data_IF_336500121133
#
_entry.id   IF_336500121133
#
_cell.length_a   1.000
_cell.length_b   1.000
_cell.length_c   1.000
_cell.angle_alpha   90.00
_cell.angle_beta   90.00
_cell.angle_gamma   90.00
#
_symmetry.space_group_name_H-M   'P 1'
#
loop_
_entity.id
_entity.type
_entity.pdbx_description
1 polymer ?
#
# COMPACT_ATOMS: atom_id res chain seq x y z
N UNK A 1 4.47 -25.16 19.31
CA UNK A 1 4.24 -23.30 19.57
C UNK A 1 5.41 -22.45 20.11
N UNK A 2 5.51 -22.65 21.06
CA UNK A 2 6.49 -22.06 21.85
C UNK A 2 7.64 -21.92 21.78
N UNK A 3 8.10 -23.62 20.95
CA UNK A 3 9.69 -23.56 20.53
C UNK A 3 10.00 -22.69 19.30
N UNK A 4 9.08 -22.92 18.18
CA UNK A 4 9.08 -22.29 16.86
C UNK A 4 9.06 -20.43 16.85
N UNK A 5 8.55 -20.23 18.40
CA UNK A 5 8.55 -18.76 18.71
C UNK A 5 9.94 -18.65 19.27
N UNK A 6 10.40 -18.87 20.10
CA UNK A 6 11.63 -18.86 20.43
C UNK A 6 12.56 -18.74 19.91
N UNK A 7 12.82 -19.78 18.92
CA UNK A 7 13.68 -19.95 17.74
C UNK A 7 14.09 -19.03 16.90
N UNK A 8 12.44 -18.64 16.31
CA UNK A 8 12.60 -17.41 15.78
C UNK A 8 12.93 -16.01 16.18
N UNK A 9 12.53 -15.87 17.53
CA UNK A 9 12.99 -14.59 17.99
C UNK A 9 14.69 -14.99 18.40
N UNK A 10 15.08 -15.54 18.84
CA UNK A 10 16.63 -16.11 19.12
C UNK A 10 17.61 -15.57 17.06
N UNK A 11 16.78 -16.16 16.48
CA UNK A 11 17.14 -15.67 15.16
C UNK A 11 17.25 -14.65 14.80
N UNK A 12 16.02 -13.73 14.85
CA UNK A 12 15.97 -12.26 14.63
C UNK A 12 16.73 -11.22 15.60
N UNK A 13 16.80 -11.45 17.14
CA UNK A 13 17.79 -10.97 17.93
C UNK A 13 19.49 -11.04 17.28
N UNK A 14 19.65 -12.30 17.25
CA UNK A 14 20.91 -12.19 16.39
C UNK A 14 21.53 -12.40 15.09
N UNK A 15 20.51 -12.19 14.16
CA UNK A 15 20.57 -11.20 12.88
C UNK A 15 20.53 -9.77 13.12
N UNK A 16 19.92 -9.31 14.09
CA UNK A 16 19.23 -7.91 14.69
C UNK A 16 20.76 -7.45 15.34
N UNK A 17 21.68 -7.66 15.62
CA UNK A 17 22.56 -7.69 16.68
C UNK A 17 23.68 -7.75 15.41
N UNK A 18 24.06 -8.68 14.85
CA UNK A 18 25.15 -8.53 13.91
C UNK A 18 24.83 -7.22 12.51
N UNK A 19 23.74 -6.80 12.27
CA UNK A 19 23.53 -6.12 11.81
C UNK A 19 23.65 -4.94 11.71
N UNK A 20 23.56 -3.80 13.15
CA UNK A 20 23.91 -3.13 14.40
C UNK A 20 25.45 -3.17 14.69
N UNK A 21 25.93 -4.24 14.52
CA UNK A 21 27.16 -3.99 14.59
C UNK A 21 28.46 -4.29 12.70
N UNK A 22 27.29 -4.45 12.08
CA UNK A 22 27.65 -3.82 10.34
C UNK A 22 28.54 -2.75 10.28
N UNK A 23 29.37 -3.23 9.35
CA UNK A 23 29.85 -1.38 8.46
C UNK A 23 29.21 -0.93 8.08
N UNK A 24 27.87 -1.86 7.07
CA UNK A 24 26.98 -1.23 6.49
C UNK A 24 26.09 -0.34 7.10
N UNK A 25 25.86 -0.69 8.40
CA UNK A 25 24.39 0.27 9.37
C UNK A 25 25.41 1.18 9.84
N UNK A 26 26.75 0.97 10.12
CA UNK A 26 27.15 2.59 10.62
C UNK A 26 27.81 3.51 9.01
N UNK A 27 28.28 3.22 8.46
CA UNK A 27 27.85 3.69 7.08
C UNK A 27 27.04 4.40 6.90
N UNK A 28 25.55 3.94 6.91
CA UNK A 28 24.42 4.57 6.11
C UNK A 28 23.63 5.44 6.85
N UNK A 29 24.05 5.17 8.67
CA UNK A 29 24.00 6.53 9.62
C UNK A 29 24.99 7.37 9.26
N UNK A 30 25.78 7.20 9.19
CA UNK A 30 27.09 8.50 8.74
C UNK A 30 26.72 9.58 7.61
N UNK A 31 26.40 8.90 6.62
CA UNK A 31 25.66 9.25 5.40
C UNK A 31 24.98 9.94 5.81
N UNK A 32 23.50 9.56 6.25
CA UNK A 32 22.86 10.14 6.43
C UNK A 32 22.47 11.43 7.51
N UNK A 33 23.57 11.75 9.12
CA UNK A 33 24.00 12.20 9.21
C UNK A 33 24.60 13.49 8.76
N UNK A 34 24.95 13.38 7.69
CA UNK A 34 26.16 14.75 6.88
C UNK A 34 24.92 15.32 6.01
N UNK A 35 24.09 14.35 5.29
CA UNK A 35 22.72 14.48 4.22
C UNK A 35 21.96 15.81 5.35
N UNK A 36 22.23 14.88 6.30
CA UNK A 36 21.05 15.77 7.49
C UNK A 36 21.59 17.30 7.92
N UNK A 37 22.54 17.42 7.63
CA UNK A 37 23.08 18.74 8.17
C UNK A 37 22.83 19.50 6.90
N UNK A 38 23.51 19.30 6.03
CA UNK A 38 23.60 20.03 5.00
C UNK A 38 21.90 20.57 4.83
N UNK A 39 20.75 19.60 4.69
CA UNK A 39 19.31 20.19 4.54
C UNK A 39 19.01 20.89 5.51
N UNK A 40 19.41 20.92 7.09
CA UNK A 40 18.64 21.85 7.73
C UNK A 40 19.28 23.25 7.52
N UNK A 41 20.61 23.19 6.80
CA UNK A 41 21.07 24.49 6.49
C UNK A 41 20.86 25.35 5.08
N UNK A 42 19.72 24.63 4.41
CA UNK A 42 19.47 24.45 3.13
C UNK A 42 18.10 25.83 2.92
N UNK A 43 18.55 25.92 1.55
CA UNK A 43 18.01 27.38 0.63
C UNK A 43 16.12 26.46 0.92
N UNK A 44 16.05 25.17 0.84
CA UNK A 44 14.51 24.52 1.04
C UNK A 44 13.98 24.58 2.09
N UNK A 45 14.78 24.36 3.28
CA UNK A 45 13.95 24.78 4.51
C UNK A 45 13.38 26.32 4.63
N UNK A 46 13.80 27.15 4.69
CA UNK A 46 13.39 28.83 4.41
C UNK A 46 12.18 28.82 3.24
N UNK A 47 11.83 28.13 2.14
CA UNK A 47 10.40 27.67 1.85
C UNK A 47 9.51 27.26 2.29
N UNK A 48 9.68 26.50 3.57
CA UNK A 48 9.08 25.86 4.13
C UNK A 48 7.99 26.91 5.29
N UNK A 49 6.78 26.45 5.51
CA UNK A 49 5.56 26.93 6.20
C UNK A 49 6.41 27.43 7.32
N UNK A 50 5.93 28.46 8.22
CA UNK A 50 6.57 28.88 9.56
C UNK A 50 5.65 28.04 10.28
N UNK A 51 5.96 27.79 11.37
CA UNK A 51 5.67 26.57 12.31
C UNK A 51 4.58 26.63 13.06
N UNK A 52 4.11 27.92 13.17
CA UNK A 52 2.84 28.71 13.67
C UNK A 52 1.63 28.41 12.55
N UNK A 53 1.54 28.64 11.18
CA UNK A 53 1.19 28.27 10.66
C UNK A 53 0.80 26.71 10.55
N UNK A 54 1.39 26.53 10.67
CA UNK A 54 1.45 24.24 10.42
C UNK A 54 0.45 24.45 11.89
N UNK A 55 0.88 25.02 13.11
CA UNK A 55 0.20 24.78 14.19
C UNK A 55 -1.49 25.01 14.57
N UNK A 56 -1.68 25.98 13.77
CA UNK A 56 -3.13 26.98 13.31
C UNK A 56 -3.81 25.92 12.57
N UNK A 57 -3.06 24.94 11.37
CA UNK A 57 -3.81 24.09 10.55
C UNK A 57 -4.18 22.61 11.03
N UNK A 58 -3.39 22.42 12.09
CA UNK A 58 -2.91 21.16 13.08
C UNK A 58 -3.88 21.12 14.40
N UNK A 59 -4.73 22.36 14.57
CA UNK A 59 -5.06 22.25 15.69
C UNK A 59 -6.69 21.94 15.92
N UNK A 60 -7.36 21.35 14.50
CA UNK A 60 -8.50 20.59 14.10
C UNK A 60 -8.09 19.45 14.42
N UNK A 61 -8.08 18.86 15.95
CA UNK A 61 -8.34 17.38 16.14
C UNK A 61 -8.83 16.25 16.07
N UNK A 62 -9.90 16.77 15.29
CA UNK A 62 -10.81 15.99 14.89
C UNK A 62 -11.00 15.23 13.48
N UNK A 63 -10.48 16.14 12.49
CA UNK A 63 -9.95 16.14 11.06
C UNK A 63 -8.71 15.11 10.78
N UNK A 64 -7.71 15.18 11.86
CA UNK A 64 -6.73 14.33 12.41
C UNK A 64 -6.92 12.66 12.69
N UNK A 65 -7.50 12.40 13.43
CA UNK A 65 -8.06 11.25 13.83
C UNK A 65 -8.80 10.46 12.60
N UNK A 66 -9.42 11.48 11.85
CA UNK A 66 -10.29 10.44 10.58
C UNK A 66 -10.40 10.60 9.39
N UNK A 67 -8.75 11.68 8.78
CA UNK A 67 -8.54 11.55 7.54
C UNK A 67 -8.11 10.01 7.24
N UNK A 68 -6.87 9.21 7.79
CA UNK A 68 -6.85 8.16 6.99
C UNK A 68 -7.63 7.10 8.51
N UNK A 69 -8.54 6.88 8.41
CA UNK A 69 -9.85 5.96 9.17
C UNK A 69 -9.82 4.79 7.55
N UNK A 70 -10.53 3.61 8.38
CA UNK A 70 -10.72 2.82 7.33
C UNK A 70 -11.69 3.03 6.07
N UNK A 71 -12.68 4.04 6.45
CA UNK A 71 -13.84 4.76 5.42
C UNK A 71 -13.15 5.38 4.35
N UNK A 72 -11.70 5.53 4.36
CA UNK A 72 -11.12 6.46 3.65
C UNK A 72 -11.34 5.32 2.18
N UNK A 73 -10.97 4.26 2.12
CA UNK A 73 -11.21 3.66 1.31
C UNK A 73 -12.95 3.49 -0.08
N UNK A 74 -13.77 3.29 1.10
CA UNK A 74 -15.33 3.95 0.63
C UNK A 74 -14.91 5.24 -0.05
N UNK A 75 -14.72 6.39 0.44
CA UNK A 75 -14.48 7.62 -0.34
C UNK A 75 -13.88 7.73 -1.45
N UNK A 76 -12.10 7.21 -1.01
CA UNK A 76 -11.37 6.91 -2.63
C UNK A 76 -12.61 6.11 -3.61
N UNK A 77 -13.24 5.47 -3.37
CA UNK A 77 -13.99 4.15 -3.99
C UNK A 77 -15.56 5.16 -4.26
N UNK A 78 -16.29 5.86 -3.85
CA UNK A 78 -16.92 6.31 -4.60
C UNK A 78 -16.41 7.95 -5.48
N UNK A 79 -15.51 8.28 -5.14
CA UNK A 79 -14.91 9.59 -5.74
C UNK A 79 -14.41 8.95 -7.36
N UNK A 80 -14.10 7.37 -7.17
CA UNK A 80 -13.63 6.98 -8.51
C UNK A 80 -14.65 6.52 -9.04
N UNK A 81 -16.03 6.14 -8.35
CA UNK A 81 -16.90 5.85 -9.72
C UNK A 81 -17.92 7.36 -9.72
N UNK A 82 -17.42 8.54 -9.43
CA UNK A 82 -17.98 9.67 -9.90
C UNK A 82 -17.15 10.39 -10.93
N UNK A 83 -15.79 9.33 -11.28
CA UNK A 83 -14.96 10.15 -11.89
C UNK A 83 -16.01 9.32 -13.37
N UNK A 84 -16.74 8.04 -13.83
CA UNK A 84 -17.41 7.32 -14.46
C UNK A 84 -18.63 7.48 -14.42
N UNK A 85 -19.61 8.25 -14.40
CA UNK A 85 -20.86 8.03 -13.59
C UNK A 85 -21.85 7.39 -14.74
N UNK A 86 -21.45 7.48 -16.51
CA UNK A 86 -22.37 6.69 -17.19
C UNK A 86 -22.00 5.42 -17.28
N UNK A 87 -21.39 4.70 -16.76
CA UNK A 87 -21.10 2.89 -16.86
C UNK A 87 -21.52 2.26 -15.76
N UNK A 88 -22.34 3.03 -14.62
CA UNK A 88 -22.59 2.11 -13.64
C UNK A 88 -24.15 1.72 -14.18
N UNK A 89 -24.66 0.55 -13.81
CA UNK A 89 -26.12 -0.19 -13.94
C UNK A 89 -26.10 -0.31 -12.66
N UNK A 90 -27.15 -0.77 -12.97
CA UNK A 90 -28.55 -0.63 -11.81
C UNK A 90 -28.54 -2.35 -10.91
N UNK A 91 -27.73 -3.46 -11.80
CA UNK A 91 -27.27 -4.31 -11.14
C UNK A 91 -25.82 -4.07 -10.18
N UNK A 92 -25.53 -2.96 -11.22
CA UNK A 92 -23.76 -2.33 -10.71
C UNK A 92 -23.98 -1.96 -9.15
N UNK A 93 -25.51 -1.28 -8.70
CA UNK A 93 -25.87 0.04 -8.01
C UNK A 93 -25.95 -0.82 -6.43
N UNK A 94 -26.86 -1.96 -6.75
CA UNK A 94 -26.80 -3.31 -5.51
C UNK A 94 -25.75 -3.66 -5.33
N UNK A 95 -24.97 -4.16 -5.85
CA UNK A 95 -23.48 -5.06 -5.82
C UNK A 95 -22.82 -3.57 -5.21
N UNK A 96 -22.61 -2.79 -4.72
CA UNK A 96 -22.04 -1.54 -4.60
C UNK A 96 -22.22 -1.01 -3.29
N UNK A 97 -23.59 -0.95 -3.06
CA UNK A 97 -24.39 -0.86 -1.92
C UNK A 97 -24.47 -1.53 -0.96
N UNK A 98 -23.87 -3.00 -1.53
CA UNK A 98 -23.63 -4.49 -0.45
C UNK A 98 -22.50 -4.53 -0.06
N UNK A 99 -21.04 -3.79 -1.31
CA UNK A 99 -19.75 -3.54 -0.61
C UNK A 99 -19.75 -2.62 0.25
N UNK A 100 -20.58 -1.77 0.13
CA UNK A 100 -20.09 -0.34 1.45
C UNK A 100 -20.60 -0.73 2.45
N UNK A 101 -21.73 -1.38 2.46
CA UNK A 101 -22.49 -1.97 3.85
C UNK A 101 -21.79 -3.12 4.53
N UNK A 102 -21.26 -3.90 3.43
CA UNK A 102 -20.37 -5.00 4.53
C UNK A 102 -19.08 -4.29 5.16
N UNK A 103 -18.14 -3.73 3.84
CA UNK A 103 -17.10 -2.90 4.47
C UNK A 103 -17.45 -1.95 5.89
N UNK A 104 -18.30 -1.09 5.96
CA UNK A 104 -18.46 -0.34 6.69
C UNK A 104 -19.00 -1.25 8.13
N UNK A 105 -20.03 -2.11 7.98
CA UNK A 105 -20.04 -3.43 9.04
C UNK A 105 -19.06 -3.87 9.62
N UNK A 106 -17.93 -3.82 9.12
CA UNK A 106 -16.59 -4.91 9.10
C UNK A 106 -15.56 -3.94 9.91
N UNK A 107 -15.59 -3.05 9.54
CA UNK A 107 -14.70 -1.72 9.98
C UNK A 107 -15.10 -1.03 11.13
N UNK A 108 -16.36 -0.65 11.21
CA UNK A 108 -16.64 0.38 12.42
C UNK A 108 -17.46 -0.88 13.35
N UNK A 109 -17.90 -1.62 13.49
CA UNK A 109 -18.57 -2.66 14.35
C UNK A 109 -17.95 -3.74 15.08
N UNK A 110 -17.57 -4.57 14.07
CA UNK A 110 -16.76 -5.66 14.63
C UNK A 110 -15.83 -5.76 15.13
N UNK A 111 -14.64 -4.63 15.34
CA UNK A 111 -13.59 -4.47 16.18
C UNK A 111 -14.12 -4.06 17.61
N UNK A 112 -15.22 -3.10 17.55
CA UNK A 112 -15.67 -3.21 18.69
C UNK A 112 -15.84 -4.33 19.80
N UNK A 113 -16.29 -5.29 19.27
CA UNK A 113 -16.28 -6.71 20.18
C UNK A 113 -15.23 -7.41 20.35
N UNK A 114 -14.39 -7.44 19.44
CA UNK A 114 -12.91 -8.11 19.35
C UNK A 114 -11.24 -7.87 19.92
N UNK A 115 -11.98 -6.04 20.34
CA UNK A 115 -10.56 -5.92 20.70
C UNK A 115 -10.91 -4.94 21.85
N UNK A 116 -11.95 -5.56 23.09
CA UNK A 116 -12.17 -5.16 24.31
C UNK A 116 -11.41 -5.03 25.59
N UNK A 117 -10.36 -6.39 25.13
CA UNK A 117 -9.44 -6.67 26.48
C UNK A 117 -8.43 -5.71 26.45
N UNK A 118 -7.35 -6.53 27.38
CA UNK A 118 -6.44 -5.75 28.34
C UNK A 118 -5.01 -5.13 27.18
N UNK A 119 -4.99 -3.97 26.83
CA UNK A 119 -4.07 -3.16 25.94
C UNK A 119 -2.61 -3.99 26.29
N UNK A 120 -2.16 -3.94 27.70
CA UNK A 120 -0.84 -4.67 28.10
C UNK A 120 -0.63 -5.77 27.50
N UNK A 121 -1.32 -6.35 27.46
CA UNK A 121 -1.44 -7.93 26.35
C UNK A 121 -0.73 -7.69 24.73
N UNK A 122 -1.14 -6.81 24.43
CA UNK A 122 -0.79 -6.67 23.16
C UNK A 122 1.17 -6.87 22.92
N UNK A 123 1.12 -7.47 21.88
CA UNK A 123 2.64 -8.25 21.13
C UNK A 123 3.56 -6.72 20.83
N UNK A 124 4.43 -6.25 21.61
CA UNK A 124 5.50 -4.98 21.62
C UNK A 124 6.31 -5.85 20.67
N UNK A 125 7.12 -4.63 19.24
CA UNK A 125 8.01 -4.89 18.37
C UNK A 125 9.03 -3.57 19.14
N UNK A 126 10.23 -4.40 19.12
CA UNK A 126 11.49 -3.49 19.60
C UNK A 126 11.80 -2.67 17.85
N UNK A 127 12.03 -1.46 18.96
CA UNK A 127 12.74 -0.10 17.25
C UNK A 127 13.54 -1.12 16.69
N UNK A 128 14.75 -1.81 17.66
CA UNK A 128 16.22 -2.57 16.68
C UNK A 128 15.78 -3.16 15.84
N UNK A 129 14.87 -4.19 15.85
CA UNK A 129 14.21 -5.22 15.13
C UNK A 129 13.36 -4.58 14.04
N UNK A 130 12.69 -3.74 14.09
CA UNK A 130 12.01 -3.16 12.82
C UNK A 130 12.93 -2.62 11.92
N UNK A 131 14.41 -1.63 12.26
CA UNK A 131 15.33 -1.48 11.91
C UNK A 131 15.98 -2.71 11.12
N UNK A 132 16.57 -3.72 11.59
CA UNK A 132 17.25 -4.56 10.91
C UNK A 132 16.11 -6.00 9.99
N UNK A 133 15.09 -6.23 10.41
CA UNK A 133 14.51 -6.80 9.63
C UNK A 133 14.18 -5.41 7.93
N UNK A 134 13.42 -4.60 8.35
CA UNK A 134 13.51 -3.23 7.63
C UNK A 134 15.27 -3.15 6.23
N UNK A 135 16.21 -2.73 7.08
CA UNK A 135 16.86 -2.11 6.03
C UNK A 135 17.41 -4.01 5.65
N UNK A 136 17.18 -4.81 5.92
CA UNK A 136 17.70 -6.37 5.43
C UNK A 136 16.88 -6.84 4.31
N UNK A 137 15.31 -6.37 4.54
CA UNK A 137 14.20 -6.31 3.15
C UNK A 137 14.68 -5.15 2.03
N UNK A 138 14.92 -3.97 2.17
CA UNK A 138 15.51 -3.32 1.39
C UNK A 138 16.83 -3.61 0.58
N UNK A 139 17.79 -3.80 1.13
CA UNK A 139 19.04 -4.63 0.69
C UNK A 139 18.67 -5.53 -0.38
N UNK A 140 17.62 -6.75 -0.04
CA UNK A 140 17.40 -7.80 -0.47
C UNK A 140 16.45 -7.27 -2.09
N UNK A 141 15.79 -6.31 -2.00
CA UNK A 141 15.03 -5.83 -2.78
C UNK A 141 15.98 -5.18 -3.62
N UNK A 142 17.22 -4.11 -3.44
CA UNK A 142 18.07 -3.79 -4.29
C UNK A 142 18.84 -4.59 -4.78
N UNK A 143 19.53 -5.84 -4.16
CA UNK A 143 20.14 -7.10 -5.03
C UNK A 143 19.28 -7.90 -5.64
N UNK A 144 18.50 -7.60 -6.18
CA UNK A 144 17.19 -8.49 -6.47
C UNK A 144 16.68 -7.53 -8.10
N UNK A 145 16.44 -6.67 -7.61
CA UNK A 145 16.59 -5.41 -8.55
C UNK A 145 17.90 -5.18 -9.36
N UNK A 146 18.87 -5.35 -9.66
CA UNK A 146 20.11 -5.59 -9.69
C UNK A 146 20.19 -6.56 -10.75
N UNK A 147 19.44 -8.01 -10.22
CA UNK A 147 19.82 -8.85 -11.12
C UNK A 147 18.41 -9.31 -11.84
N UNK A 148 17.55 -8.36 -11.55
CA UNK A 148 16.25 -8.59 -12.29
C UNK A 148 16.89 -7.77 -13.93
N UNK A 149 17.14 -6.39 -13.93
CA UNK A 149 17.34 -5.73 -14.86
C UNK A 149 18.95 -6.22 -15.33
N UNK A 150 19.76 -6.61 -15.16
CA UNK A 150 20.75 -7.73 -15.29
C UNK A 150 20.54 -8.75 -16.81
N UNK A 151 19.40 -9.52 -16.11
CA UNK A 151 18.67 -10.91 -16.55
C UNK A 151 18.01 -10.15 -17.63
N UNK A 152 17.61 -8.96 -18.59
CA UNK A 152 17.18 -8.50 -19.71
C UNK A 152 17.44 -7.30 -20.09
N UNK A 153 19.30 -7.00 -19.84
CA UNK A 153 20.06 -6.50 -20.35
C UNK A 153 19.75 -4.88 -20.66
N UNK A 154 19.05 -4.50 -19.63
CA UNK A 154 18.46 -3.10 -19.36
C UNK A 154 17.82 -2.54 -18.55
N UNK A 155 17.56 -1.48 -18.55
CA UNK A 155 16.79 -0.56 -17.64
C UNK A 155 15.24 -0.73 -18.50
N UNK A 156 14.10 -1.33 -17.83
CA UNK A 156 12.90 -1.22 -17.93
C UNK A 156 12.26 -0.03 -18.22
N UNK A 157 12.58 1.17 -17.45
CA UNK A 157 12.12 2.57 -17.89
C UNK A 157 12.25 3.11 -18.87
N UNK A 158 13.68 2.83 -19.58
CA UNK A 158 14.45 3.55 -20.48
C UNK A 158 13.99 2.98 -21.69
N UNK A 159 13.62 1.46 -21.76
CA UNK A 159 13.12 0.63 -22.99
C UNK A 159 11.74 -0.48 -22.42
N UNK A 160 10.68 0.14 -22.90
CA UNK A 160 9.28 -0.36 -22.42
C UNK A 160 9.30 -1.50 -22.80
N UNK A 161 10.16 -2.10 -24.21
CA UNK A 161 9.55 -3.50 -24.53
C UNK A 161 10.48 -4.36 -23.65
N UNK A 162 11.71 -4.11 -23.12
CA UNK A 162 12.11 -5.19 -22.16
C UNK A 162 11.09 -5.47 -20.58
N UNK A 163 10.35 -4.49 -20.49
CA UNK A 163 9.36 -4.95 -19.14
C UNK A 163 8.56 -6.21 -19.60
N UNK A 164 8.31 -6.54 -20.61
CA UNK A 164 7.48 -7.67 -21.11
C UNK A 164 8.93 -8.88 -20.85
N UNK A 165 10.02 -8.78 -20.58
CA UNK A 165 10.73 -9.87 -20.61
C UNK A 165 11.06 -10.09 -18.99
N UNK A 166 10.84 -8.97 -18.26
CA UNK A 166 11.40 -9.22 -16.73
C UNK A 166 10.67 -10.41 -16.51
N UNK A 167 11.69 -11.56 -15.33
CA UNK A 167 11.08 -12.76 -15.11
C UNK A 167 10.32 -12.71 -13.83
N UNK A 168 8.85 -12.67 -13.43
CA UNK A 168 8.27 -12.51 -12.36
C UNK A 168 8.88 -12.35 -10.99
N UNK A 169 9.70 -14.05 -11.24
CA UNK A 169 10.53 -14.65 -9.85
C UNK A 169 11.82 -13.96 -9.08
N UNK A 170 12.27 -12.89 -10.09
CA UNK A 170 13.35 -12.18 -10.05
C UNK A 170 12.56 -10.96 -9.61
N UNK A 171 11.82 -10.77 -10.23
CA UNK A 171 11.28 -9.12 -9.92
C UNK A 171 10.35 -8.72 -8.80
N UNK A 172 9.28 -10.11 -8.14
CA UNK A 172 9.02 -10.30 -7.50
C UNK A 172 9.65 -9.37 -5.93
N UNK A 173 10.66 -9.85 -5.33
CA UNK A 173 11.55 -9.57 -4.32
C UNK A 173 11.88 -8.24 -4.25
N UNK A 174 12.01 -7.43 -5.86
CA UNK A 174 12.13 -6.25 -5.48
C UNK A 174 11.11 -5.24 -5.18
N UNK A 175 10.15 -5.88 -4.76
CA UNK A 175 8.81 -5.54 -4.12
C UNK A 175 9.23 -5.26 -2.44
N UNK A 176 10.37 -5.94 -1.93
CA UNK A 176 10.27 -6.21 -0.57
C UNK A 176 10.82 -4.98 -0.20
N UNK A 177 11.16 -3.74 -0.94
CA UNK A 177 11.35 -2.28 -0.43
C UNK A 177 10.38 -2.02 0.11
N UNK A 178 9.25 -2.15 -0.01
CA UNK A 178 8.16 -1.80 0.59
C UNK A 178 7.64 -1.79 2.01
N UNK A 179 7.40 -2.97 2.27
CA UNK A 179 7.36 -3.32 3.55
C UNK A 179 8.87 -3.12 4.25
N UNK A 180 10.08 -3.14 3.74
CA UNK A 180 11.29 -2.70 4.75
C UNK A 180 10.91 -1.30 4.84
N UNK A 181 10.78 -0.28 3.56
CA UNK A 181 10.35 1.37 3.89
C UNK A 181 9.32 1.54 4.84
N UNK A 182 8.52 0.53 4.92
CA UNK A 182 7.26 0.28 6.11
C UNK A 182 7.74 0.27 7.50
N UNK A 183 8.56 -0.95 7.69
CA UNK A 183 9.03 -0.74 8.93
C UNK A 183 10.45 0.08 9.17
N UNK A 184 11.21 0.85 8.21
CA UNK A 184 12.06 1.88 8.82
C UNK A 184 11.96 2.92 8.82
N UNK A 185 10.84 3.09 8.12
CA UNK A 185 9.81 4.47 8.68
C UNK A 185 9.11 4.53 9.97
N UNK A 186 8.68 3.51 10.41
CA UNK A 186 7.87 3.13 11.67
C UNK A 186 9.30 3.22 12.86
N UNK A 187 10.23 2.77 12.55
CA UNK A 187 11.42 2.73 12.99
C UNK A 187 12.20 4.18 13.45
N UNK A 188 11.64 5.37 12.85
CA UNK A 188 12.15 6.29 12.67
C UNK A 188 11.25 7.25 13.38
N UNK A 189 9.54 7.04 13.36
CA UNK A 189 8.71 7.65 14.12
C UNK A 189 9.10 6.97 15.87
N UNK A 190 9.72 6.01 16.07
CA UNK A 190 9.92 5.50 16.88
C UNK A 190 11.01 7.01 17.82
N UNK A 191 11.85 6.97 16.96
CA UNK A 191 12.94 7.52 17.35
C UNK A 191 12.77 9.31 17.58
N UNK A 192 11.80 9.81 16.85
CA UNK A 192 11.18 10.96 16.63
C UNK A 192 10.50 11.25 17.86
N UNK A 193 9.11 9.86 18.21
CA UNK A 193 8.87 10.34 19.96
C UNK A 193 9.75 9.92 20.83
N UNK A 194 10.62 9.40 20.81
CA UNK A 194 11.25 9.24 21.80
C UNK A 194 12.50 10.06 22.13
N UNK A 195 12.49 11.37 20.92
CA UNK A 195 12.82 12.39 21.10
C UNK A 195 14.68 12.25 21.04
N UNK A 196 15.00 11.15 20.19
CA UNK A 196 16.76 11.10 19.68
C UNK A 196 16.76 11.92 18.60
N UNK A 197 15.50 11.89 17.51
CA UNK A 197 15.67 12.81 16.47
C UNK A 197 14.52 14.18 16.74
N UNK A 198 14.68 15.03 15.39
CA UNK A 198 14.33 16.59 15.77
C UNK A 198 13.33 16.00 14.70
N UNK A 199 11.95 16.87 14.73
CA UNK A 199 10.84 16.55 13.47
C UNK A 199 11.61 16.98 11.95
N UNK A 200 12.33 18.07 11.79
CA UNK A 200 13.38 18.21 11.09
C UNK A 200 13.99 17.01 9.91
N UNK A 201 14.79 16.34 11.47
CA UNK A 201 15.68 15.25 10.97
C UNK A 201 14.45 14.03 10.63
N UNK A 202 13.19 13.57 11.19
CA UNK A 202 12.49 12.64 10.77
C UNK A 202 11.94 13.04 9.35
N UNK A 203 11.70 14.30 9.18
CA UNK A 203 11.35 14.46 8.01
C UNK A 203 12.16 13.75 6.53
N UNK A 204 13.57 14.41 6.56
CA UNK A 204 14.61 14.39 6.00
C UNK A 204 14.91 12.90 5.66
N UNK A 205 14.85 11.88 6.99
CA UNK A 205 14.82 10.43 6.73
C UNK A 205 13.65 9.94 5.92
N UNK A 206 12.60 10.59 5.73
CA UNK A 206 11.34 9.69 5.44
C UNK A 206 11.31 10.27 3.35
N UNK A 207 12.10 11.45 3.53
CA UNK A 207 12.14 11.87 2.19
C UNK A 207 13.41 10.84 1.27
N UNK A 208 14.41 10.91 1.68
CA UNK A 208 15.34 9.88 2.11
C UNK A 208 15.27 8.82 1.37
N UNK A 209 14.28 7.82 2.53
CA UNK A 209 13.74 6.65 2.29
C UNK A 209 12.94 6.80 0.90
N UNK A 210 11.95 7.52 0.71
CA UNK A 210 11.34 7.58 -0.42
C UNK A 210 12.00 7.96 -1.64
N UNK A 211 12.81 9.02 -1.55
CA UNK A 211 13.96 8.48 -2.75
C UNK A 211 14.51 7.23 -3.18
N UNK A 212 14.69 6.61 -2.59
CA UNK A 212 15.58 5.33 -2.70
C UNK A 212 14.16 4.59 -3.53
N UNK A 213 13.38 4.97 -2.63
CA UNK A 213 12.01 3.85 -3.25
C UNK A 213 11.85 4.39 -4.45
N UNK A 214 11.64 5.21 -4.61
CA UNK A 214 11.43 5.66 -5.73
C UNK A 214 12.61 5.42 -7.02
N UNK A 215 13.60 5.77 -6.75
CA UNK A 215 14.55 5.46 -7.97
C UNK A 215 14.67 4.12 -8.44
N UNK A 216 14.59 3.12 -7.61
CA UNK A 216 14.26 1.62 -7.43
C UNK A 216 13.06 1.38 -9.02
N UNK A 217 11.95 1.59 -8.19
CA UNK A 217 10.65 1.40 -8.71
C UNK A 217 10.46 2.26 -9.73
N UNK A 218 10.72 3.59 -9.81
CA UNK A 218 10.78 3.68 -11.38
C UNK A 218 11.31 3.33 -12.23
N UNK A 219 12.62 2.68 -11.92
CA UNK A 219 13.54 2.32 -13.03
C UNK A 219 13.32 1.27 -13.49
N UNK A 220 12.06 0.26 -12.75
CA UNK A 220 11.18 -0.81 -13.22
C UNK A 220 10.02 -0.80 -14.57
N UNK A 221 9.86 0.73 -14.04
CA UNK A 221 8.32 1.48 -14.75
C UNK A 221 7.07 0.97 -13.98
N UNK A 222 7.31 0.35 -12.92
CA UNK A 222 5.69 -0.01 -12.10
C UNK A 222 5.35 0.96 -11.09
N UNK A 223 3.93 1.93 -11.72
CA UNK A 223 3.46 2.88 -11.05
C UNK A 223 2.62 2.83 -9.55
N UNK A 224 2.45 1.69 -9.39
CA UNK A 224 1.38 1.03 -8.74
C UNK A 224 1.95 1.01 -7.34
N UNK A 225 3.36 0.34 -7.48
CA UNK A 225 4.53 0.25 -6.32
C UNK A 225 5.04 1.55 -5.58
N UNK A 226 5.17 2.38 -7.00
CA UNK A 226 5.86 3.66 -6.27
C UNK A 226 5.04 4.59 -5.83
N UNK A 227 3.36 4.54 -6.00
CA UNK A 227 1.90 5.14 -4.71
C UNK A 227 2.29 4.37 -3.56
N UNK A 228 2.30 3.37 -3.64
CA UNK A 228 2.29 2.72 -2.58
C UNK A 228 3.17 3.24 -1.31
N UNK A 229 4.70 3.41 -2.22
CA UNK A 229 5.71 3.81 -1.14
C UNK A 229 5.38 5.00 -0.70
N UNK A 230 4.87 6.10 -1.95
CA UNK A 230 4.64 7.44 -1.33
C UNK A 230 3.09 7.37 -0.46
N UNK A 231 2.31 6.28 -0.44
CA UNK A 231 0.93 6.86 0.66
C UNK A 231 1.55 6.33 1.64
N UNK A 232 2.32 5.32 2.24
CA UNK A 232 2.73 4.44 3.37
C UNK A 232 3.45 5.69 3.69
N UNK A 233 4.06 6.18 3.18
CA UNK A 233 5.53 7.27 4.50
C UNK A 233 4.23 8.77 4.62
N UNK A 234 3.57 8.99 4.10
CA UNK A 234 2.29 10.31 4.22
C UNK A 234 1.43 9.90 5.51
N UNK A 235 0.58 8.47 5.29
CA UNK A 235 0.60 7.55 6.64
C UNK A 235 0.99 7.26 7.78
N UNK A 236 2.28 6.99 7.63
CA UNK A 236 2.73 6.95 9.00
C UNK A 236 3.62 8.29 9.47
N UNK A 237 3.91 8.99 8.70
CA UNK A 237 4.48 10.20 8.98
C UNK A 237 2.86 11.31 9.28
N UNK A 238 1.78 11.22 8.67
CA UNK A 238 0.78 11.88 9.54
C UNK A 238 0.08 11.45 10.95
N UNK A 239 0.30 10.48 11.43
CA UNK A 239 -0.06 9.68 12.55
C UNK A 239 1.09 9.87 13.71
N UNK A 240 2.20 9.55 12.93
CA UNK A 240 3.28 10.37 13.57
C UNK A 240 3.66 11.80 14.56
N UNK A 241 2.66 12.57 13.82
CA UNK A 241 2.94 14.04 14.02
C UNK A 241 3.91 14.54 12.87
N UNK A 242 4.88 14.06 12.12
CA UNK A 242 5.96 14.66 11.45
C UNK A 242 5.61 15.17 10.30
N UNK A 243 4.54 14.37 9.40
CA UNK A 243 3.82 15.18 8.12
C UNK A 243 2.35 16.18 9.03
N UNK A 244 2.27 17.37 8.59
CA UNK A 244 1.31 18.11 8.67
C UNK A 244 -0.31 17.66 7.94
N UNK A 245 -1.14 18.11 8.33
CA UNK A 245 -2.05 17.85 7.14
C UNK A 245 -2.78 18.62 5.67
N UNK A 246 -1.58 20.04 5.40
CA UNK A 246 -1.76 20.46 4.49
C UNK A 246 -0.42 20.00 3.97
N UNK A 247 0.69 19.20 4.04
CA UNK A 247 1.06 18.18 3.32
C UNK A 247 0.94 17.19 2.67
N UNK A 248 -0.61 16.32 3.36
CA UNK A 248 -1.03 15.41 3.09
C UNK A 248 -1.58 15.87 2.04
N UNK A 249 -2.65 17.13 1.91
CA UNK A 249 -3.20 17.69 1.09
C UNK A 249 -2.59 18.17 -0.46
N UNK A 250 -1.02 18.59 -0.11
CA UNK A 250 -0.26 18.23 -1.56
C UNK A 250 -0.07 17.34 -2.10
N UNK A 251 0.59 16.36 -0.96
CA UNK A 251 1.05 15.03 -1.40
C UNK A 251 -0.39 14.48 -1.71
N UNK A 252 -1.36 14.46 -1.73
CA UNK A 252 -2.62 14.25 -2.51
C UNK A 252 -2.55 14.67 -4.17
N UNK A 253 -2.67 15.83 -4.11
CA UNK A 253 -2.31 16.64 -5.39
C UNK A 253 -1.10 16.31 -5.91
N UNK A 254 -0.10 16.20 -5.67
CA UNK A 254 0.97 15.29 -6.37
C UNK A 254 0.83 14.20 -6.69
N UNK A 255 0.22 13.14 -6.38
CA UNK A 255 0.39 11.76 -6.19
C UNK A 255 -1.06 12.33 -7.31
N UNK A 256 -1.92 12.74 -7.54
CA UNK A 256 -3.00 12.90 -8.48
C UNK A 256 -2.20 13.24 -9.69
N UNK A 257 -1.63 14.55 -9.84
CA UNK A 257 -0.61 14.63 -10.93
C UNK A 257 0.13 13.62 -11.28
N UNK A 258 0.97 12.72 -10.30
CA UNK A 258 2.01 11.93 -10.90
C UNK A 258 0.73 10.61 -11.24
N UNK A 259 -0.12 10.57 -11.16
CA UNK A 259 -1.32 9.25 -11.49
C UNK A 259 -1.26 9.73 -13.46
N UNK A 260 -1.90 11.46 -13.29
CA UNK A 260 -2.12 11.66 -14.83
C UNK A 260 -0.81 11.82 -15.71
N UNK A 261 -0.04 12.03 -15.13
CA UNK A 261 1.54 12.68 -15.79
C UNK A 261 2.14 10.88 -16.54
N UNK A 262 2.31 10.17 -15.39
CA UNK A 262 2.76 8.95 -15.92
C UNK A 262 1.46 7.97 -16.64
N UNK A 263 0.20 8.52 -16.73
CA UNK A 263 -0.42 8.06 -17.66
C UNK A 263 -0.32 8.79 -18.79
N UNK A 264 -0.41 9.89 -19.40
CA UNK A 264 -0.41 10.52 -20.27
C UNK A 264 0.78 10.21 -20.84
N UNK A 265 1.96 10.18 -20.57
CA UNK A 265 3.63 9.50 -21.01
C UNK A 265 3.27 8.44 -21.74
N UNK A 266 3.04 7.17 -20.78
CA UNK A 266 2.62 6.02 -21.00
C UNK A 266 1.81 5.90 -22.55
N UNK A 267 1.05 6.82 -22.25
CA UNK A 267 -0.29 6.65 -23.91
C UNK A 267 0.54 7.31 -24.98
N UNK A 268 1.42 8.39 -25.03
CA UNK A 268 2.20 9.10 -25.76
C UNK A 268 2.68 8.06 -26.62
N UNK A 269 3.52 7.25 -25.55
CA UNK A 269 4.28 6.20 -26.08
C UNK A 269 3.65 4.97 -26.73
N UNK A 270 2.65 4.72 -26.55
CA UNK A 270 1.63 3.87 -27.24
C UNK A 270 0.93 4.28 -28.77
N UNK A 271 0.30 6.07 -28.58
CA UNK A 271 -0.21 6.59 -29.64
C UNK A 271 0.81 6.65 -30.63
N UNK A 272 1.19 5.89 -31.21
CA UNK A 272 1.88 6.40 -32.80
C UNK A 272 0.82 7.23 -33.72
N UNK A 273 -0.57 6.75 -33.65
CA UNK A 273 -1.88 7.39 -34.21
C UNK A 273 -2.87 7.71 -33.36
N UNK A 274 -3.38 9.15 -32.82
CA UNK A 274 -4.50 9.84 -33.04
C UNK A 274 -4.20 11.05 -31.98
N UNK A 275 -4.04 12.34 -32.45
CA UNK A 275 -5.31 13.38 -31.39
C UNK A 275 -4.73 13.40 -30.11
N UNK A 276 -4.33 14.88 -29.95
CA UNK A 276 -4.18 15.42 -29.05
C UNK A 276 -5.09 15.16 -27.67
N UNK A 277 -5.26 14.10 -26.51
CA UNK A 277 -6.30 13.92 -25.63
C UNK A 277 -5.77 14.39 -24.39
N UNK A 278 -6.60 15.09 -24.45
CA UNK A 278 -6.02 15.82 -22.34
C UNK A 278 -5.63 14.97 -21.67
N UNK A 279 -4.88 15.23 -20.59
CA UNK A 279 -4.61 14.48 -19.69
C UNK A 279 -5.56 14.05 -18.55
N UNK A 280 -6.59 15.13 -18.46
CA UNK A 280 -7.87 14.66 -17.86
C UNK A 280 -8.84 13.85 -18.46
N UNK A 281 -8.85 14.04 -19.80
CA UNK A 281 -10.05 12.77 -20.58
C UNK A 281 -9.02 11.30 -20.28
N UNK A 282 -7.91 10.96 -20.41
CA UNK A 282 -6.99 10.23 -20.42
C UNK A 282 -7.46 9.46 -18.74
N UNK A 283 -7.72 10.25 -18.04
CA UNK A 283 -7.75 10.00 -16.43
C UNK A 283 -9.26 9.32 -16.80
N UNK A 284 -10.35 9.71 -17.31
CA UNK A 284 -12.12 9.54 -17.18
C UNK A 284 -11.95 8.56 -18.18
N UNK A 285 -11.49 8.36 -18.77
CA UNK A 285 -11.47 7.47 -19.89
C UNK A 285 -10.77 5.97 -19.54
N UNK A 286 -9.94 6.20 -18.68
CA UNK A 286 -9.73 4.52 -17.63
C UNK A 286 -10.45 4.64 -16.61
N UNK A 287 -11.25 5.48 -16.04
CA UNK A 287 -11.75 5.38 -15.06
C UNK A 287 -13.22 4.85 -15.59
N UNK A 288 -13.52 5.12 -17.12
CA UNK A 288 -14.96 4.98 -17.97
C UNK A 288 -14.54 2.95 -18.10
N UNK A 289 -13.38 2.93 -18.53
CA UNK A 289 -13.01 1.47 -18.90
C UNK A 289 -12.78 0.57 -18.12
N UNK A 290 -12.47 0.70 -16.89
CA UNK A 290 -12.30 0.37 -15.65
C UNK A 290 -13.98 -0.33 -15.06
N UNK A 291 -14.39 1.06 -15.36
CA UNK A 291 -15.79 0.32 -14.44
C UNK A 291 -16.84 -0.55 -15.52
N UNK A 292 -16.79 -0.13 -16.74
CA UNK A 292 -17.22 -1.51 -18.00
C UNK A 292 -17.00 -2.42 -17.44
N UNK A 293 -15.78 -2.83 -17.61
CA UNK A 293 -15.37 -4.10 -17.02
C UNK A 293 -15.95 -4.31 -15.91
N UNK A 294 -16.01 -3.78 -15.15
CA UNK A 294 -16.45 -4.11 -13.32
C UNK A 294 -18.33 -4.22 -13.71
N UNK A 295 -18.88 -3.68 -14.40
CA UNK A 295 -20.71 -3.99 -14.64
C UNK A 295 -20.42 -5.10 -15.63
N UNK A 296 -19.67 -5.57 -16.52
CA UNK A 296 -19.67 -6.64 -16.83
C UNK A 296 -19.32 -7.95 -16.37
N UNK A 297 -18.06 -7.78 -15.31
CA UNK A 297 -18.07 -8.95 -14.18
C UNK A 297 -19.20 -8.69 -13.60
N UNK A 298 -19.95 -7.84 -13.01
CA UNK A 298 -21.18 -8.40 -12.04
C UNK A 298 -22.26 -8.78 -12.75
N UNK A 299 -22.65 -8.83 -14.29
CA UNK A 299 -23.55 -9.24 -14.82
C UNK A 299 -22.93 -10.93 -15.27
N UNK A 300 -21.84 -11.20 -15.39
CA UNK A 300 -21.15 -12.26 -15.49
C UNK A 300 -21.47 -13.09 -13.67
N UNK A 301 -21.04 -12.64 -12.58
CA UNK A 301 -20.66 -13.33 -11.63
C UNK A 301 -22.07 -13.26 -10.74
N UNK A 302 -23.52 -12.41 -11.37
CA UNK A 302 -24.47 -12.30 -10.70
C UNK A 302 -24.66 -12.15 -9.06
N UNK A 303 -25.83 -13.21 -8.77
CA UNK A 303 -25.78 -13.04 -7.22
C UNK A 303 -24.69 -14.35 -6.61
N UNK A 304 -24.45 -15.19 -7.12
CA UNK A 304 -23.48 -16.36 -6.76
C UNK A 304 -21.88 -16.88 -6.83
N UNK A 305 -21.97 -16.26 -8.12
CA UNK A 305 -20.70 -15.86 -8.63
C UNK A 305 -20.66 -17.22 -9.46
N UNK A 306 -19.58 -17.50 -10.63
CA UNK A 306 -19.09 -18.55 -11.15
C UNK A 306 -17.89 -19.29 -11.38
N UNK A 307 -16.90 -18.68 -10.75
CA UNK A 307 -15.53 -18.79 -10.32
C UNK A 307 -15.44 -19.74 -9.10
N UNK A 308 -16.07 -19.19 -8.57
CA UNK A 308 -16.31 -19.99 -6.77
C UNK A 308 -14.71 -20.45 -6.46
N UNK A 309 -14.60 -19.26 -6.08
CA UNK A 309 -12.98 -19.04 -5.72
C UNK A 309 -11.49 -19.72 -6.76
N UNK A 310 -11.92 -19.60 -7.77
CA UNK A 310 -10.80 -19.48 -8.79
C UNK A 310 -9.91 -18.55 -9.07
N UNK A 311 -10.62 -17.34 -8.96
CA UNK A 311 -10.10 -15.95 -9.02
C UNK A 311 -8.95 -15.84 -7.75
N UNK A 312 -9.26 -15.84 -6.46
CA UNK A 312 -8.26 -16.05 -5.17
C UNK A 312 -7.14 -17.06 -5.28
N UNK A 313 -7.70 -18.01 -5.90
CA UNK A 313 -6.91 -19.53 -6.53
C UNK A 313 -5.43 -18.70 -7.43
N UNK A 314 -5.96 -18.49 -8.49
CA UNK A 314 -5.31 -18.27 -9.59
C UNK A 314 -3.98 -17.17 -9.03
N UNK A 315 -3.95 -16.38 -7.52
CA UNK A 315 -3.11 -15.79 -7.07
C UNK A 315 -1.88 -15.92 -6.73
N UNK A 316 -2.23 -17.31 -6.66
CA UNK A 316 -1.36 -18.68 -5.87
C UNK A 316 -0.05 -19.06 -7.04
N UNK A 317 1.09 -18.67 -6.45
CA UNK A 317 2.43 -18.89 -7.95
C UNK A 317 2.52 -20.13 -8.34
N UNK A 318 2.03 -20.67 -9.69
CA UNK A 318 2.01 -21.99 -10.10
C UNK A 318 0.86 -22.39 -10.99
N UNK A 319 0.03 -21.00 -10.85
CA UNK A 319 -1.53 -21.31 -11.66
C UNK A 319 -1.24 -20.57 -13.23
N UNK A 320 -1.60 -21.45 -13.88
CA UNK A 320 -1.62 -21.26 -15.41
C UNK A 320 -1.79 -19.79 -15.71
N UNK A 321 -2.62 -19.02 -14.87
CA UNK A 321 -3.51 -17.77 -15.11
C UNK A 321 -3.55 -17.10 -14.11
N UNK A 322 -2.43 -15.91 -14.23
CA UNK A 322 -2.99 -14.82 -12.70
C UNK A 322 -4.08 -13.97 -13.10
N UNK A 323 -4.77 -13.55 -11.85
CA UNK A 323 -6.16 -13.01 -11.22
C UNK A 323 -6.52 -12.11 -12.79
N UNK A 324 -5.72 -11.42 -13.05
CA UNK A 324 -5.77 -9.86 -14.09
C UNK A 324 -5.78 -10.38 -15.36
N UNK A 325 -5.02 -11.77 -15.73
CA UNK A 325 -5.48 -12.78 -16.96
C UNK A 325 -6.64 -13.24 -17.08
N UNK A 326 -7.16 -14.07 -16.03
CA UNK A 326 -8.44 -14.69 -16.08
C UNK A 326 -9.66 -13.41 -16.43
N UNK A 327 -9.29 -12.12 -16.12
CA UNK A 327 -10.31 -10.94 -15.77
C UNK A 327 -10.35 -10.82 -17.81
N UNK A 328 -9.29 -11.19 -17.81
CA UNK A 328 -9.45 -10.68 -19.31
C UNK A 328 -10.20 -11.81 -20.17
N UNK A 329 -9.53 -12.98 -19.74
CA UNK A 329 -10.11 -14.37 -20.62
C UNK A 329 -11.49 -14.02 -20.18
N UNK A 330 -12.35 -14.18 -19.18
CA UNK A 330 -13.62 -13.86 -18.85
C UNK A 330 -14.21 -13.31 -19.69
N UNK A 331 -13.96 -11.50 -19.91
CA UNK A 331 -14.24 -10.51 -20.37
C UNK A 331 -14.15 -10.47 -21.66
N UNK A 332 -12.94 -10.88 -22.57
CA UNK A 332 -12.77 -10.63 -24.16
C UNK A 332 -12.29 -12.03 -24.74
N UNK A 333 -12.29 -13.12 -23.88
CA UNK A 333 -11.35 -14.39 -23.89
C UNK A 333 -10.15 -14.59 -25.00
N UNK A 334 -9.40 -13.36 -24.27
CA UNK A 334 -8.06 -13.48 -24.47
C UNK A 334 -6.97 -13.33 -23.39
N UNK A 335 -6.14 -14.43 -22.93
CA UNK A 335 -5.44 -14.68 -21.86
C UNK A 335 -4.06 -13.82 -21.86
N UNK A 336 -3.88 -12.94 -22.76
CA UNK A 336 -3.04 -12.26 -23.18
C UNK A 336 -2.84 -10.96 -22.31
N UNK A 337 -4.37 -10.08 -21.92
CA UNK A 337 -4.58 -9.12 -22.03
C UNK A 337 -4.78 -9.47 -20.33
N UNK A 338 -4.32 -8.38 -19.52
CA UNK A 338 -4.63 -8.03 -18.30
C UNK A 338 -4.87 -7.11 -18.51
N UNK A 339 -6.25 -7.15 -17.22
CA UNK A 339 -7.37 -5.93 -17.34
C UNK A 339 -7.65 -5.95 -15.89
N UNK A 340 -7.94 -4.78 -15.22
CA UNK A 340 -7.51 -4.31 -13.72
C UNK A 340 -9.32 -4.28 -13.33
N UNK A 341 -9.14 -5.51 -12.26
CA UNK A 341 -11.16 -5.82 -11.62
C UNK A 341 -11.06 -5.09 -10.81
N UNK A 342 -10.84 -3.90 -10.74
CA UNK A 342 -11.50 -2.72 -9.24
C UNK A 342 -11.23 -3.98 -8.03
N UNK A 343 -11.50 -3.20 -6.76
CA UNK A 343 -11.50 -3.55 -5.65
C UNK A 343 -12.27 -5.21 -5.33
N UNK A 344 -13.75 -4.66 -6.02
CA UNK A 344 -14.77 -6.07 -5.55
C UNK A 344 -15.10 -6.49 -7.09
N UNK A 345 -14.24 -6.38 -8.06
CA UNK A 345 -14.56 -7.37 -9.47
C UNK A 345 -14.38 -8.74 -9.20
N UNK A 346 -13.12 -9.06 -8.67
CA UNK A 346 -12.95 -10.66 -8.45
C UNK A 346 -13.96 -10.72 -7.53
N UNK A 347 -13.78 -10.49 -6.40
CA UNK A 347 -15.08 -10.88 -5.41
C UNK A 347 -16.57 -11.22 -6.13
N UNK A 348 -16.73 -10.41 -6.90
CA UNK A 348 -18.22 -10.88 -7.52
C UNK A 348 -18.32 -11.56 -8.04
N UNK A 349 -17.22 -12.13 -9.15
CA UNK A 349 -17.25 -13.07 -10.09
C UNK A 349 -16.69 -14.44 -9.74
N UNK A 350 -16.20 -14.37 -8.36
CA UNK A 350 -15.75 -15.62 -7.71
C UNK A 350 -16.88 -16.25 -6.71
N UNK A 351 -17.59 -15.06 -6.29
CA UNK A 351 -18.81 -15.50 -4.88
C UNK A 351 -19.93 -14.73 -5.16
N UNK A 352 -20.41 -13.98 -6.00
CA UNK A 352 -21.27 -12.84 -6.81
C UNK A 352 -21.69 -11.76 -5.73
N UNK A 353 -22.97 -11.17 -5.84
CA UNK A 353 -23.34 -10.41 -5.16
C UNK A 353 -23.27 -10.41 -3.07
N UNK A 354 -23.18 -11.83 -2.71
CA UNK A 354 -23.06 -12.21 -1.22
C UNK A 354 -22.08 -12.45 -0.94
N UNK A 355 -21.17 -12.95 -2.13
CA UNK A 355 -19.41 -13.04 -1.96
C UNK A 355 -19.15 -11.07 -1.22
N UNK A 356 -19.04 -10.74 -2.51
CA UNK A 356 -19.15 -9.30 -2.18
C UNK A 356 -19.44 -8.68 -0.80
N UNK A 357 -20.08 -8.48 -0.34
CA UNK A 357 -20.59 -8.26 1.18
C UNK A 357 -19.83 -8.71 1.80
N UNK A 358 -19.42 -10.43 2.21
CA UNK A 358 -18.94 -10.91 3.16
C UNK A 358 -17.37 -10.58 2.65
N UNK A 359 -17.09 -10.87 1.86
CA UNK A 359 -15.39 -10.14 1.01
C UNK A 359 -15.04 -8.56 1.61
N UNK A 360 -16.10 -8.06 1.54
CA UNK A 360 -15.90 -6.32 1.78
C UNK A 360 -16.09 -6.08 3.22
N UNK A 361 -16.55 -6.92 4.16
CA UNK A 361 -17.09 -7.25 5.37
C UNK A 361 -15.66 -7.58 6.18
N UNK A 362 -15.28 -8.72 5.56
CA UNK A 362 -13.89 -8.78 6.45
C UNK A 362 -12.47 -7.90 5.95
N UNK A 363 -12.48 -7.71 4.30
CA UNK A 363 -11.86 -6.29 4.21
C UNK A 363 -11.82 -5.03 5.17
N UNK A 364 -13.00 -4.87 5.75
CA UNK A 364 -13.63 -3.87 6.44
C UNK A 364 -12.95 -4.47 7.97
N UNK A 365 -12.96 -5.47 8.03
CA UNK A 365 -12.58 -6.04 9.99
C UNK A 365 -11.17 -5.71 10.01
N UNK A 366 -10.50 -6.31 8.59
CA UNK A 366 -8.89 -6.15 8.76
C UNK A 366 -8.54 -4.87 9.54
N UNK A 367 -8.76 -3.81 8.41
CA UNK A 367 -8.71 -2.06 8.54
C UNK A 367 -9.07 -2.02 9.69
N UNK A 368 -10.51 -2.21 10.36
CA UNK A 368 -10.70 -1.69 11.69
C UNK A 368 -9.83 -2.00 12.89
N UNK A 369 -9.50 -3.66 13.04
CA UNK A 369 -9.04 -3.87 13.37
C UNK A 369 -7.23 -3.40 13.46
N UNK A 370 -6.62 -3.04 12.57
CA UNK A 370 -5.31 -2.51 12.45
C UNK A 370 -5.66 -0.81 13.17
N UNK A 371 -6.20 0.06 12.31
CA UNK A 371 -6.60 0.99 13.49
C UNK A 371 -7.24 0.79 15.07
N UNK A 372 -7.55 -0.08 15.13
CA UNK A 372 -8.09 0.16 16.68
C UNK A 372 -6.54 -0.19 17.09
N UNK A 373 -6.07 -1.25 16.73
CA UNK A 373 -4.32 -1.47 17.46
C UNK A 373 -3.40 -0.60 17.53
N UNK A 374 -3.46 -0.38 15.94
CA UNK A 374 -3.20 1.51 16.12
C UNK A 374 -3.23 2.50 17.20
N UNK A 375 -4.11 2.85 17.24
CA UNK A 375 -4.90 3.80 18.19
C UNK A 375 -4.48 3.51 19.57
N UNK A 376 -4.72 1.78 20.06
CA UNK A 376 -4.51 1.70 21.52
C UNK A 376 -3.24 1.39 21.69
N UNK A 377 -2.16 0.96 21.13
CA UNK A 377 -0.86 0.84 21.12
C UNK A 377 0.14 2.17 20.75
N UNK A 378 1.05 2.37 21.62
CA UNK A 378 2.21 3.24 21.47
C UNK A 378 3.32 2.33 21.02
N UNK A 379 2.88 1.79 19.98
CA UNK A 379 4.28 1.04 19.21
C UNK A 379 3.39 1.21 17.46
N UNK A 380 4.41 1.87 17.00
CA UNK A 380 4.46 2.26 15.61
C UNK A 380 4.70 1.23 15.01
N UNK A 381 5.06 0.25 15.31
CA UNK A 381 4.70 -1.07 14.22
C UNK A 381 3.40 -1.42 13.43
N UNK A 382 2.26 -1.17 14.64
CA UNK A 382 1.28 -0.90 14.00
C UNK A 382 0.69 0.03 12.97
N UNK A 383 1.70 1.51 13.54
CA UNK A 383 1.31 2.65 12.57
C UNK A 383 1.78 1.71 11.25
N UNK A 384 2.75 1.41 10.79
CA UNK A 384 3.42 1.00 9.58
C UNK A 384 2.72 -0.25 9.14
N UNK A 385 2.28 -1.24 9.61
CA UNK A 385 1.39 -2.24 8.95
C UNK A 385 0.26 -1.97 8.61
N UNK A 386 -0.90 -1.12 9.72
CA UNK A 386 -2.05 -0.58 8.97
C UNK A 386 -1.53 0.53 7.83
N UNK A 387 -0.66 0.86 7.76
CA UNK A 387 -0.41 1.93 6.61
C UNK A 387 -0.31 1.15 5.28
N UNK A 388 0.79 0.17 5.13
CA UNK A 388 0.64 -1.04 4.47
C UNK A 388 -0.76 -1.57 3.80
N UNK A 389 -1.82 -1.65 4.70
CA UNK A 389 -3.00 -2.31 4.32
C UNK A 389 -3.91 -1.68 3.72
N UNK A 390 -3.77 -0.17 4.54
CA UNK A 390 -4.86 0.75 3.84
C UNK A 390 -4.53 1.25 2.49
N UNK A 391 -3.02 1.28 2.69
CA UNK A 391 -2.26 1.63 0.78
C UNK A 391 -3.15 0.82 0.03
N UNK A 392 -2.60 -0.52 -0.02
CA UNK A 392 -3.23 -1.42 -0.62
C UNK A 392 -4.98 -1.47 -1.15
N UNK A 393 -5.53 -1.45 -0.39
CA UNK A 393 -7.28 -1.13 0.21
C UNK A 393 -6.98 0.30 -0.49
N UNK A 394 -6.70 1.22 -0.46
CA UNK A 394 -7.09 1.95 -1.43
C UNK A 394 -6.74 2.12 -2.97
N UNK A 395 -5.13 1.80 -3.25
CA UNK A 395 -4.90 1.52 -4.40
C UNK A 395 -5.55 0.13 -5.01
N UNK A 396 -6.24 -0.71 -4.50
CA UNK A 396 -7.19 -1.83 -4.90
C UNK A 396 -8.17 -1.25 -5.56
N UNK A 397 -8.97 -0.39 -5.26
CA UNK A 397 -9.88 0.22 -5.70
C UNK A 397 -9.59 0.20 -7.40
N UNK A 398 -8.65 1.13 -7.97
CA UNK A 398 -9.03 0.57 -9.32
C UNK A 398 -7.67 -0.90 -9.87
N UNK A 399 -7.13 -1.40 -9.24
CA UNK A 399 -6.31 -2.30 -9.54
C UNK A 399 -6.71 -3.69 -8.92
N UNK A 400 -7.47 -3.89 -7.99
CA UNK A 400 -7.58 -5.07 -7.12
C UNK A 400 -6.65 -5.84 -6.09
N UNK A 401 -7.08 -6.05 -5.11
CA UNK A 401 -6.01 -6.37 -4.40
C UNK A 401 -5.27 -8.11 -4.48
N UNK A 402 -6.06 -9.12 -5.18
CA UNK A 402 -5.70 -10.48 -5.61
C UNK A 402 -3.82 -11.01 -6.23
N UNK A 403 -2.98 -9.25 -6.05
CA UNK A 403 -1.76 -10.10 -6.36
C UNK A 403 -1.49 -10.67 -5.38
N UNK A 404 0.25 -11.19 -5.26
CA UNK A 404 0.40 -12.72 -4.74
C UNK A 404 1.11 -11.62 -3.39
N UNK A 405 1.82 -10.48 -3.93
CA UNK A 405 2.52 -9.98 -2.73
C UNK A 405 1.58 -9.36 -1.65
N UNK A 406 0.74 -8.41 -2.05
CA UNK A 406 -0.16 -7.73 -1.71
C UNK A 406 -1.23 -8.85 -0.33
N UNK A 407 -1.83 -9.91 -1.37
CA UNK A 407 -2.06 -10.89 0.17
C UNK A 407 -0.85 -11.78 0.64
N UNK A 408 0.36 -11.46 0.95
CA UNK A 408 0.97 -11.90 1.67
C UNK A 408 1.24 -11.16 2.53
N UNK A 409 1.12 -9.45 2.26
CA UNK A 409 0.92 -8.12 3.48
C UNK A 409 0.12 -8.44 3.89
N UNK A 410 -1.34 -9.17 3.69
CA UNK A 410 -2.38 -8.78 4.40
C UNK A 410 -2.43 -10.39 5.02
N UNK A 411 -1.85 -11.61 4.66
CA UNK A 411 -1.58 -12.56 5.34
C UNK A 411 -0.41 -12.55 6.67
N UNK A 412 0.11 -11.81 6.90
CA UNK A 412 0.92 -11.22 7.83
C UNK A 412 0.13 -10.49 8.95
N UNK A 413 -0.44 -9.45 8.42
CA UNK A 413 -1.41 -8.63 9.15
C UNK A 413 -2.24 -9.11 9.61
N UNK A 414 -3.36 -10.09 9.16
CA UNK A 414 -3.99 -10.87 9.64
C UNK A 414 -4.07 -11.52 10.81
N UNK A 415 -2.80 -12.56 10.74
CA UNK A 415 -2.01 -13.43 11.38
C UNK A 415 -1.21 -12.55 12.98
N UNK A 416 -0.80 -11.43 12.74
CA UNK A 416 -0.51 -10.44 13.80
C UNK A 416 -1.25 -9.99 14.46
N UNK A 417 -2.57 -9.72 13.75
CA UNK A 417 -4.15 -9.32 14.26
C UNK A 417 -4.50 -10.61 15.31
N UNK A 418 -5.16 -11.29 15.16
CA UNK A 418 -5.31 -12.97 15.47
C UNK A 418 -4.78 -13.33 16.57
N UNK A 419 -3.13 -12.93 16.70
CA UNK A 419 -2.28 -13.24 17.96
C UNK A 419 -2.60 -11.74 19.06
N UNK A 420 -2.97 -11.05 18.35
CA UNK A 420 -3.16 -9.81 19.50
C UNK A 420 -4.77 -9.98 20.16
N UNK A 421 -5.81 -10.99 18.90
CA UNK A 421 -7.36 -10.75 19.53
C UNK A 421 -6.88 -11.54 20.53
N UNK A 422 -6.37 -13.27 20.37
CA UNK A 422 -6.31 -13.66 21.06
C UNK A 422 -5.86 -13.80 22.65
N UNK A 423 -4.94 -12.73 22.55
CA UNK A 423 -3.74 -12.28 23.59
C UNK A 423 -4.73 -11.49 24.80
N UNK A 424 -5.07 -10.52 24.09
CA UNK A 424 -6.19 -9.69 24.65
C UNK A 424 -7.13 -10.07 25.54
N UNK A 425 -7.79 -11.48 25.23
CA UNK A 425 -9.08 -11.98 25.62
C UNK A 425 -8.59 -12.81 26.59
N UNK A 426 -7.34 -13.34 26.75
CA UNK A 426 -7.21 -14.44 27.81
C UNK A 426 -6.19 -13.38 28.90
#
# INVERSE_FOLDING_TARGET
MSVIYSTLTSLINKISDEFHKSFLFTAIFTILGFIENQWINSFFKKLYPSENFLNFLNKNHILKNHIFNPLIVLFVFAVFLLLALNSVSGSLAITLMLAFAGFFIGCAILPRYFLNGNTEKILQFKRKDMYSIGFCLILVSIVFFFISVASVGGIPLLKPSIRYLLKPILTMPVFLIIPGTCLVASAYLKDYHDREITRSQARFRFLFLLAIDCAFLLLLGYRTPLLAAFLIIIIIGFYGNIVSLWEVVVGALIGVGAIIGIGYFRSLGELTMTSSTSPIYALQSRADFTLHVLNLLDFIGGNFGVTHGHMLASSIPGSDLGPRMMVGKLIAWRTEVTVTPTLIGQMVVDFGKVGVFIEMGILGFILGIGFKLMQKTKNFFYTGIYALILTYSILGVETGILDIQVLVYFAIAIFIYLINIVRTRN
#
